data_IF_715070087105
#
_entry.id   IF_715070087105
#
_cell.length_a   1.000
_cell.length_b   1.000
_cell.length_c   1.000
_cell.angle_alpha   90.00
_cell.angle_beta   90.00
_cell.angle_gamma   90.00
#
_symmetry.space_group_name_H-M   'P 1'
#
loop_
_entity.id
_entity.type
_entity.pdbx_description
1 polymer ?
#
# COMPACT_ATOMS: atom_id res chain seq x y z
N UNK A 1 9.05 -31.57 19.71
CA UNK A 1 7.86 -31.43 18.94
C UNK A 1 6.91 -31.18 18.67
N UNK A 2 5.51 -30.82 17.94
CA UNK A 2 4.54 -29.88 18.49
C UNK A 2 4.16 -30.86 19.61
N UNK A 3 3.69 -31.84 19.68
CA UNK A 3 3.16 -32.80 20.53
C UNK A 3 3.59 -32.42 22.33
N UNK A 4 5.06 -31.65 22.06
CA UNK A 4 5.63 -31.59 23.39
C UNK A 4 5.32 -29.87 23.86
N UNK A 5 4.48 -29.10 22.93
CA UNK A 5 4.15 -27.94 23.33
C UNK A 5 3.12 -27.36 23.83
N UNK A 6 3.05 -27.04 25.17
CA UNK A 6 1.32 -27.42 25.57
C UNK A 6 0.45 -26.44 25.37
N UNK A 7 0.81 -25.31 24.91
CA UNK A 7 -0.43 -24.53 24.58
C UNK A 7 -0.84 -24.82 23.21
N UNK A 8 -0.30 -25.87 21.85
CA UNK A 8 -0.42 -26.75 20.74
C UNK A 8 -1.93 -28.05 21.59
N UNK A 9 -1.13 -28.38 22.31
CA UNK A 9 -2.10 -29.58 23.18
C UNK A 9 -3.40 -29.08 23.85
N UNK A 10 -3.42 -28.12 24.84
CA UNK A 10 -4.49 -27.39 24.91
C UNK A 10 -5.50 -27.19 23.69
N UNK A 11 -5.04 -26.31 23.01
CA UNK A 11 -5.87 -26.18 21.72
C UNK A 11 -6.27 -26.98 21.01
N UNK A 12 -5.54 -28.07 20.69
CA UNK A 12 -6.12 -29.33 20.05
C UNK A 12 -7.36 -30.89 20.94
N UNK A 13 -7.50 -30.07 21.88
CA UNK A 13 -8.73 -31.10 22.86
C UNK A 13 -9.33 -31.82 22.67
N UNK A 14 -10.23 -30.54 21.72
CA UNK A 14 -11.67 -30.40 21.82
C UNK A 14 -11.91 -30.97 19.68
N UNK A 15 -10.54 -31.71 19.14
CA UNK A 15 -10.57 -31.74 18.13
C UNK A 15 -11.77 -33.56 17.80
N UNK A 16 -13.01 -33.55 17.14
CA UNK A 16 -13.07 -34.92 16.67
C UNK A 16 -12.10 -35.77 16.16
N UNK A 17 -12.01 -36.83 16.13
CA UNK A 17 -11.36 -38.16 15.75
C UNK A 17 -10.60 -37.87 14.67
N UNK A 18 -11.18 -37.48 13.56
CA UNK A 18 -10.35 -36.83 12.44
C UNK A 18 -10.24 -35.62 11.44
N UNK A 19 -9.05 -35.22 12.14
CA UNK A 19 -8.10 -34.35 11.85
C UNK A 19 -7.59 -34.38 10.52
N UNK A 20 -7.94 -33.92 9.48
CA UNK A 20 -7.34 -34.25 7.95
C UNK A 20 -5.95 -33.36 7.80
N UNK A 21 -5.96 -32.29 8.58
CA UNK A 21 -4.40 -31.32 8.15
C UNK A 21 -4.21 -30.52 9.58
N UNK A 22 -3.37 -30.30 10.22
CA UNK A 22 -2.80 -28.97 10.81
C UNK A 22 -1.79 -28.11 10.37
N UNK A 23 -1.78 -27.12 10.03
CA UNK A 23 -0.82 -25.97 9.71
C UNK A 23 -0.50 -25.19 10.73
N UNK A 24 0.51 -25.40 11.52
CA UNK A 24 1.34 -24.95 12.42
C UNK A 24 1.94 -23.79 12.12
N UNK A 25 1.28 -22.41 12.58
CA UNK A 25 1.63 -20.62 12.75
C UNK A 25 3.02 -20.75 13.52
N UNK A 26 4.00 -20.37 12.86
CA UNK A 26 5.62 -20.27 13.59
C UNK A 26 5.21 -19.11 14.96
N UNK A 27 6.31 -19.51 15.77
CA UNK A 27 6.20 -18.40 16.60
C UNK A 27 7.15 -16.96 15.85
N UNK A 28 7.79 -17.47 15.11
CA UNK A 28 8.66 -16.60 14.32
C UNK A 28 7.43 -15.29 12.92
N UNK A 29 6.38 -16.29 12.82
CA UNK A 29 5.46 -14.95 11.96
C UNK A 29 4.60 -14.42 12.56
N UNK A 30 4.38 -14.96 14.21
CA UNK A 30 3.72 -13.91 15.19
C UNK A 30 4.38 -13.15 15.37
N UNK A 31 5.87 -13.00 15.70
CA UNK A 31 6.51 -12.22 16.13
C UNK A 31 6.78 -11.11 15.13
N UNK A 32 7.07 -11.08 13.87
CA UNK A 32 6.59 -10.57 12.58
C UNK A 32 5.73 -9.72 12.07
N UNK A 33 4.88 -9.66 12.84
CA UNK A 33 3.71 -8.95 12.79
C UNK A 33 3.59 -8.07 13.44
N UNK A 34 4.21 -8.30 15.14
CA UNK A 34 4.33 -7.79 16.39
C UNK A 34 5.28 -6.94 15.75
N UNK A 35 6.73 -6.90 15.46
CA UNK A 35 7.67 -6.00 14.52
C UNK A 35 6.99 -4.72 13.57
N UNK A 36 6.21 -5.56 13.05
CA UNK A 36 5.61 -4.35 11.52
C UNK A 36 4.57 -3.58 12.44
N UNK A 37 3.75 -3.85 13.26
CA UNK A 37 2.97 -2.90 14.54
C UNK A 37 4.24 -2.13 15.16
N UNK A 38 4.80 -2.48 15.61
CA UNK A 38 6.02 -1.31 16.53
C UNK A 38 6.45 -0.89 15.59
N UNK A 39 6.83 -0.79 14.23
CA UNK A 39 7.63 -0.09 12.89
C UNK A 39 6.47 1.27 13.17
N UNK A 40 4.94 1.26 12.87
CA UNK A 40 3.90 1.67 12.62
C UNK A 40 3.59 2.72 13.60
N UNK A 41 3.78 2.13 14.96
CA UNK A 41 3.06 2.41 16.12
C UNK A 41 3.15 3.69 16.41
N UNK A 42 4.25 4.59 15.89
CA UNK A 42 4.25 6.14 16.04
C UNK A 42 3.38 6.65 14.89
N UNK A 43 3.00 6.18 13.89
CA UNK A 43 2.15 6.88 12.79
C UNK A 43 0.78 6.35 12.98
N UNK A 44 0.15 5.32 13.97
CA UNK A 44 -1.29 5.34 14.10
C UNK A 44 -1.63 6.05 15.19
N UNK A 45 -2.86 6.30 15.09
CA UNK A 45 -3.74 7.07 15.72
C UNK A 45 -3.78 6.52 17.46
N UNK A 46 -3.64 7.32 18.66
CA UNK A 46 -3.33 7.04 19.78
C UNK A 46 -4.49 5.81 20.65
N UNK A 47 -5.46 5.77 20.31
CA UNK A 47 -6.29 4.94 20.82
C UNK A 47 -6.84 3.56 19.96
N UNK A 48 -6.02 3.77 18.59
CA UNK A 48 -6.17 2.80 17.84
C UNK A 48 -4.65 1.82 18.46
N UNK A 49 -3.91 3.05 18.16
CA UNK A 49 -2.15 2.26 18.70
C UNK A 49 -2.30 1.33 19.86
N UNK A 50 -3.14 2.29 21.15
CA UNK A 50 -3.25 1.34 22.43
C UNK A 50 -4.07 0.21 22.68
N UNK A 51 -5.25 0.06 21.45
CA UNK A 51 -6.20 -1.18 21.07
C UNK A 51 -5.00 -2.27 20.79
N UNK A 52 -4.14 -2.01 19.48
CA UNK A 52 -3.48 -2.76 18.71
C UNK A 52 -2.15 -3.72 19.34
N UNK A 53 -1.49 -2.47 20.72
CA UNK A 53 -0.66 -2.68 21.88
C UNK A 53 -1.12 -3.78 22.80
N UNK A 54 -2.30 -3.67 23.20
CA UNK A 54 -2.79 -4.75 23.96
C UNK A 54 -3.25 -5.97 23.98
N UNK A 55 -3.17 -6.20 22.34
CA UNK A 55 -3.42 -7.66 21.49
C UNK A 55 -2.06 -8.21 22.03
N UNK A 56 -2.27 -9.72 22.44
CA UNK A 56 -1.08 -10.42 22.70
C UNK A 56 -1.19 -11.48 22.14
N UNK A 57 -1.00 -11.62 20.92
CA UNK A 57 -1.61 -12.68 20.01
C UNK A 57 -0.39 -13.87 20.02
N UNK A 58 -0.98 -14.85 20.68
CA UNK A 58 0.38 -16.23 21.11
C UNK A 58 -0.01 -17.13 19.47
N UNK A 59 1.15 -17.69 19.27
CA UNK A 59 1.60 -18.84 18.41
C UNK A 59 0.28 -20.20 18.74
N UNK A 60 -0.61 -20.66 17.66
CA UNK A 60 -2.13 -21.56 17.60
C UNK A 60 -1.73 -22.22 16.32
N UNK A 61 -2.20 -23.59 16.28
CA UNK A 61 -2.34 -24.39 15.14
C UNK A 61 -3.83 -23.82 14.44
N UNK A 62 -3.70 -23.52 13.10
CA UNK A 62 -4.46 -23.66 12.36
C UNK A 62 -5.13 -25.22 12.15
N UNK A 63 -6.23 -25.66 12.18
CA UNK A 63 -6.81 -26.81 11.88
C UNK A 63 -7.82 -26.68 11.13
N UNK A 64 -7.63 -28.05 10.23
CA UNK A 64 -8.73 -28.94 9.02
C UNK A 64 -9.41 -30.02 9.51
N UNK A 65 -10.40 -29.64 9.68
CA UNK A 65 -11.17 -30.75 10.07
C UNK A 65 -12.58 -31.25 8.77
N UNK A 66 -13.02 -32.26 8.77
CA UNK A 66 -14.19 -32.86 8.44
C UNK A 66 -15.29 -32.77 9.42
N UNK A 67 -16.44 -32.18 9.49
CA UNK A 67 -17.69 -32.56 10.29
C UNK A 67 -18.53 -33.01 9.23
N UNK A 68 -19.43 -33.77 9.83
CA UNK A 68 -21.23 -34.73 9.88
C UNK A 68 -21.85 -34.53 10.49
N UNK A 69 -22.51 -33.51 10.73
CA UNK A 69 -23.76 -33.33 11.56
C UNK A 69 -25.28 -33.46 11.63
N UNK A 70 -25.08 -34.64 10.18
CA UNK A 70 -26.18 -35.11 9.60
C UNK A 70 -27.07 -34.46 7.84
N UNK A 71 -26.18 -32.99 8.42
CA UNK A 71 -26.24 -32.15 6.93
C UNK A 71 -25.34 -32.90 5.55
N UNK A 72 -24.37 -33.65 5.69
CA UNK A 72 -23.70 -34.25 4.52
C UNK A 72 -21.89 -33.88 5.16
N UNK A 73 -21.19 -34.07 4.55
CA UNK A 73 -19.60 -33.77 4.69
C UNK A 73 -19.56 -32.20 5.07
N UNK A 74 -19.10 -31.89 6.10
CA UNK A 74 -19.04 -29.91 6.11
C UNK A 74 -17.02 -30.14 5.99
N UNK A 75 -16.86 -29.10 5.40
CA UNK A 75 -15.60 -28.72 5.63
C UNK A 75 -15.33 -27.59 6.89
N UNK A 76 -14.38 -28.21 7.89
CA UNK A 76 -14.50 -26.82 9.10
C UNK A 76 -12.58 -26.54 8.79
N UNK A 77 -12.32 -25.07 8.64
CA UNK A 77 -11.42 -24.40 9.16
C UNK A 77 -11.56 -23.95 10.11
N UNK A 78 -10.46 -23.90 11.27
CA UNK A 78 -10.56 -23.66 12.22
C UNK A 78 -8.85 -22.09 12.56
N UNK A 79 -9.09 -20.94 12.41
CA UNK A 79 -8.53 -20.17 12.52
C UNK A 79 -8.66 -19.96 14.12
N UNK A 80 -7.05 -19.25 14.75
CA UNK A 80 -6.43 -18.91 15.66
C UNK A 80 -7.45 -17.59 15.60
N UNK A 81 -7.94 -17.27 16.85
CA UNK A 81 -8.37 -15.91 17.13
C UNK A 81 -7.47 -15.04 17.36
N UNK A 82 -6.01 -14.95 17.70
CA UNK A 82 -5.09 -14.57 17.44
C UNK A 82 -4.43 -14.21 16.59
N UNK A 83 -4.17 -14.78 15.75
CA UNK A 83 -4.35 -14.92 14.25
C UNK A 83 -5.01 -13.90 13.52
N UNK A 84 -6.31 -14.02 13.96
CA UNK A 84 -7.55 -12.84 12.79
C UNK A 84 -6.98 -11.46 13.37
N UNK A 85 -7.00 -11.05 14.77
CA UNK A 85 -6.40 -9.88 15.41
C UNK A 85 -5.44 -9.53 14.66
N UNK A 86 -4.60 -10.04 14.44
CA UNK A 86 -3.12 -9.76 13.88
C UNK A 86 -3.09 -9.11 12.83
N UNK A 87 -3.93 -10.14 11.69
CA UNK A 87 -4.49 -9.99 10.44
C UNK A 87 -4.84 -8.61 10.29
N UNK A 88 -5.68 -8.58 11.37
CA UNK A 88 -7.02 -6.91 11.10
C UNK A 88 -6.15 -5.94 11.75
N UNK A 89 -5.09 -6.26 12.54
CA UNK A 89 -4.56 -5.25 12.99
C UNK A 89 -3.18 -4.60 12.15
N UNK A 90 -2.84 -5.71 11.42
CA UNK A 90 -1.43 -5.11 10.53
C UNK A 90 -2.29 -4.60 9.52
N UNK A 91 -3.99 -4.98 8.80
CA UNK A 91 -4.45 -4.21 7.64
C UNK A 91 -5.23 -2.99 8.31
N UNK A 92 -5.60 -2.82 9.53
CA UNK A 92 -5.68 -1.24 10.03
C UNK A 92 -4.63 -0.32 10.49
N UNK A 93 -3.59 -1.39 11.23
CA UNK A 93 -2.43 -0.32 11.59
C UNK A 93 -1.95 1.00 9.78
N UNK A 94 -1.74 -0.25 8.21
CA UNK A 94 -1.22 0.30 7.30
C UNK A 94 -2.44 0.98 6.68
N UNK A 95 -3.60 0.42 7.20
CA UNK A 95 -4.62 1.89 6.68
C UNK A 95 -4.95 3.37 7.41
N UNK A 96 -4.43 2.95 8.99
CA UNK A 96 -4.35 4.66 9.81
C UNK A 96 -3.03 5.29 9.51
N UNK A 97 -1.80 4.51 9.20
CA UNK A 97 -1.08 5.13 8.62
C UNK A 97 -1.22 5.97 7.34
N UNK A 98 -2.13 5.96 6.37
CA UNK A 98 -3.15 6.76 5.81
C UNK A 98 -3.60 8.21 6.54
N UNK A 99 -2.85 9.16 7.31
CA UNK A 99 -3.47 10.11 7.79
C UNK A 99 -3.24 10.95 6.50
N UNK A 100 -4.29 11.63 6.19
CA UNK A 100 -4.66 13.10 5.13
C UNK A 100 -3.49 14.02 5.27
N UNK A 101 -2.77 14.09 4.24
CA UNK A 101 -1.66 15.29 4.25
C UNK A 101 -0.22 14.83 4.80
N UNK A 102 -0.52 13.50 5.14
CA UNK A 102 1.16 13.04 6.09
C UNK A 102 2.09 12.96 4.41
N UNK A 103 3.46 13.02 5.24
CA UNK A 103 4.45 12.98 3.67
C UNK A 103 4.26 11.72 3.19
N UNK A 104 3.56 10.86 3.40
CA UNK A 104 3.92 9.20 2.78
C UNK A 104 2.53 9.05 1.82
N UNK A 105 1.47 9.57 2.38
CA UNK A 105 0.04 9.98 2.09
C UNK A 105 0.52 11.18 0.36
N UNK A 106 0.67 11.74 0.67
CA UNK A 106 1.65 12.87 -0.25
C UNK A 106 2.11 12.46 -1.32
N UNK A 107 2.83 11.48 -0.83
CA UNK A 107 4.17 10.69 -2.12
C UNK A 107 3.30 10.02 -2.82
N UNK A 108 2.37 9.15 -2.15
CA UNK A 108 1.79 8.31 -2.60
C UNK A 108 0.79 8.68 -3.97
N UNK A 109 -0.14 9.91 -3.37
CA UNK A 109 -0.89 10.78 -4.47
C UNK A 109 0.01 11.60 -5.81
N UNK A 110 1.37 11.47 -5.48
CA UNK A 110 2.27 12.25 -6.58
C UNK A 110 2.78 11.06 -7.44
N UNK A 111 2.82 10.12 -6.86
CA UNK A 111 3.30 8.86 -8.06
C UNK A 111 2.42 8.48 -8.77
N UNK A 112 0.65 8.71 -7.83
CA UNK A 112 -0.46 8.33 -8.88
C UNK A 112 -0.59 9.14 -9.93
N UNK A 113 -0.51 10.64 -9.81
CA UNK A 113 -0.73 11.76 -10.58
C UNK A 113 0.57 11.58 -11.65
N UNK A 114 1.53 11.07 -11.72
CA UNK A 114 2.55 11.21 -12.53
C UNK A 114 1.94 9.82 -13.20
N UNK A 115 1.23 8.79 -12.59
CA UNK A 115 1.02 7.57 -13.53
C UNK A 115 -0.27 7.91 -14.39
N UNK A 116 -0.97 8.76 -14.01
CA UNK A 116 -2.11 9.02 -14.39
C UNK A 116 -1.95 10.11 -15.35
N UNK A 117 -0.74 10.89 -15.51
CA UNK A 117 -0.34 11.89 -16.58
C UNK A 117 0.31 10.96 -17.39
N UNK A 118 1.25 10.05 -17.25
CA UNK A 118 1.74 9.03 -18.06
C UNK A 118 0.79 8.67 -19.17
N UNK A 119 -0.15 7.68 -18.45
CA UNK A 119 -0.89 6.90 -19.22
C UNK A 119 -2.05 7.74 -19.94
N UNK A 120 -2.70 9.16 -19.76
CA UNK A 120 -3.35 10.13 -20.94
C UNK A 120 -2.48 10.25 -22.12
N UNK A 121 -1.05 10.97 -21.48
CA UNK A 121 0.20 10.85 -22.74
C UNK A 121 0.03 9.70 -23.81
N UNK A 122 -0.08 8.60 -23.39
CA UNK A 122 0.20 7.26 -24.00
C UNK A 122 -1.21 7.48 -24.68
N UNK A 123 -1.98 7.66 -23.81
CA UNK A 123 -3.48 7.56 -25.07
C UNK A 123 -3.56 8.81 -25.57
N UNK A 124 -3.03 9.94 -25.93
CA UNK A 124 -3.20 11.01 -26.19
C UNK A 124 -2.62 11.11 -27.65
N UNK A 125 -1.12 10.46 -27.22
CA UNK A 125 0.00 9.79 -28.31
C UNK A 125 -0.54 8.87 -29.12
N UNK A 126 -1.80 8.11 -28.82
CA UNK A 126 -2.34 7.00 -29.61
C UNK A 126 -3.16 7.33 -30.51
N UNK A 127 -4.29 8.05 -30.29
CA UNK A 127 -5.44 8.67 -30.55
C UNK A 127 -5.40 9.74 -31.55
N UNK A 128 -5.21 11.13 -30.49
CA UNK A 128 -5.69 12.27 -30.93
C UNK A 128 -4.14 13.06 -31.15
N UNK A 129 -3.11 12.55 -30.63
CA UNK A 129 -1.69 13.50 -30.65
C UNK A 129 -1.10 13.47 -32.14
N UNK A 130 -1.69 12.46 -32.94
CA UNK A 130 -0.70 12.13 -33.95
C UNK A 130 0.59 11.62 -33.63
N UNK A 131 0.94 10.76 -33.22
CA UNK A 131 2.28 10.63 -32.52
C UNK A 131 3.06 11.18 -31.34
N UNK A 132 2.68 12.48 -31.24
CA UNK A 132 3.07 13.39 -30.51
C UNK A 132 2.30 13.40 -29.01
N UNK A 133 2.76 13.78 -27.88
CA UNK A 133 2.15 13.90 -26.59
C UNK A 133 1.50 15.75 -26.62
N UNK A 134 0.48 15.80 -25.77
CA UNK A 134 -0.04 16.70 -25.72
C UNK A 134 -0.02 17.55 -24.57
N UNK A 135 0.20 18.94 -24.86
CA UNK A 135 -0.64 20.11 -23.28
C UNK A 135 -1.36 19.33 -22.37
N UNK A 136 -1.42 20.02 -21.56
CA UNK A 136 -1.91 19.75 -20.10
C UNK A 136 -3.81 19.99 -20.54
N UNK A 137 -4.22 21.27 -21.19
CA UNK A 137 -5.33 21.65 -21.38
C UNK A 137 -5.65 21.00 -22.66
N UNK A 138 -4.52 20.26 -23.46
CA UNK A 138 -5.54 19.35 -24.63
C UNK A 138 -5.69 17.88 -24.02
N UNK A 139 -5.17 17.41 -23.03
CA UNK A 139 -5.32 16.11 -22.15
C UNK A 139 -6.87 16.38 -20.97
N UNK A 140 -6.75 17.36 -20.92
CA UNK A 140 -8.12 18.23 -20.40
C UNK A 140 -9.39 18.12 -21.07
N UNK A 141 -9.14 18.58 -22.35
CA UNK A 141 -9.99 18.29 -23.34
C UNK A 141 -10.52 17.24 -24.11
N UNK A 142 -9.55 16.57 -23.90
CA UNK A 142 -10.00 14.85 -24.84
C UNK A 142 -10.44 14.31 -23.71
N UNK A 143 -11.09 15.02 -22.22
CA UNK A 143 -11.23 14.06 -20.93
C UNK A 143 -10.45 12.94 -20.59
N UNK A 144 -9.05 13.14 -21.29
CA UNK A 144 -8.18 12.54 -20.46
C UNK A 144 -7.46 12.50 -18.94
N UNK A 145 -8.24 13.71 -18.60
CA UNK A 145 -7.31 14.21 -17.46
C UNK A 145 -8.47 15.27 -16.64
N UNK A 146 -8.97 15.04 -15.41
CA UNK A 146 -9.77 15.74 -14.87
C UNK A 146 -8.96 16.67 -14.09
N UNK A 147 -9.38 18.27 -14.68
CA UNK A 147 -9.11 19.91 -14.42
C UNK A 147 -8.78 19.45 -12.71
N UNK A 148 -10.19 19.26 -11.72
CA UNK A 148 -10.07 18.67 -10.14
C UNK A 148 -8.47 18.36 -9.90
N UNK A 149 -8.03 17.51 -10.61
CA UNK A 149 -6.72 16.52 -9.99
C UNK A 149 -5.46 17.16 -10.70
N UNK A 150 -5.17 18.22 -11.42
CA UNK A 150 -4.39 18.94 -11.60
C UNK A 150 -3.91 20.46 -11.25
N UNK A 151 -5.59 20.69 -10.55
CA UNK A 151 -5.89 22.25 -10.12
C UNK A 151 -4.76 22.01 -8.86
N UNK A 152 -4.25 23.72 -8.74
CA UNK A 152 -3.29 24.19 -7.51
C UNK A 152 -3.80 23.95 -6.35
N UNK A 153 -5.35 23.76 -6.28
CA UNK A 153 -5.79 23.48 -4.91
C UNK A 153 -5.71 22.31 -4.16
N UNK A 154 -5.55 21.07 -5.37
CA UNK A 154 -5.22 19.38 -4.98
C UNK A 154 -4.13 19.36 -5.09
N UNK A 155 -3.06 20.20 -5.74
CA UNK A 155 -1.60 19.99 -5.29
C UNK A 155 -1.38 20.50 -3.83
N UNK A 156 -1.89 21.54 -4.03
CA UNK A 156 -1.65 22.17 -2.10
C UNK A 156 -1.95 21.65 -1.22
N UNK A 157 -3.29 20.94 -1.25
CA UNK A 157 -3.76 20.04 -0.33
C UNK A 157 -2.89 18.72 -0.09
N UNK A 158 -2.51 18.01 -1.06
CA UNK A 158 -1.03 17.06 -0.91
C UNK A 158 0.00 17.22 -0.95
N UNK A 159 0.20 18.72 -0.76
CA UNK A 159 1.40 19.55 -0.66
C UNK A 159 2.62 19.01 -2.16
N UNK A 160 2.46 19.13 -3.01
CA UNK A 160 3.59 18.56 -3.96
C UNK A 160 2.96 19.61 -5.02
N UNK A 161 4.14 20.12 -6.16
CA UNK A 161 4.25 20.76 -6.93
C UNK A 161 4.09 19.75 -8.31
N UNK A 162 3.54 20.02 -9.75
CA UNK A 162 3.22 19.20 -10.78
C UNK A 162 4.30 20.15 -11.39
N UNK A 163 5.51 19.49 -12.48
CA UNK A 163 5.98 20.59 -13.17
C UNK A 163 6.43 19.15 -14.77
N UNK A 164 4.90 19.68 -15.71
CA UNK A 164 5.10 19.15 -16.93
C UNK A 164 5.57 20.04 -18.13
N UNK A 165 6.39 19.05 -18.67
CA UNK A 165 7.32 20.01 -20.38
C UNK A 165 7.00 18.42 -21.29
N UNK A 166 6.41 19.48 -22.43
CA UNK A 166 6.36 18.47 -23.48
C UNK A 166 6.62 19.15 -24.72
N UNK A 167 7.29 18.71 -25.68
CA UNK A 167 8.04 18.47 -26.36
C UNK A 167 7.84 17.70 -27.94
N UNK A 168 6.66 18.23 -28.58
CA UNK A 168 6.57 17.11 -29.58
C UNK A 168 6.49 15.48 -29.35
N UNK A 169 7.63 14.95 -29.95
CA UNK A 169 7.22 13.26 -29.54
C UNK A 169 7.88 13.02 -28.44
N UNK A 170 8.48 13.62 -27.12
CA UNK A 170 8.91 13.37 -25.68
C UNK A 170 8.01 14.44 -24.71
N UNK A 171 8.25 13.88 -23.92
CA UNK A 171 7.49 14.92 -22.56
C UNK A 171 8.24 14.40 -21.08
N UNK A 172 7.82 14.84 -20.22
CA UNK A 172 8.53 15.06 -19.18
C UNK A 172 7.86 15.36 -17.63
N UNK A 173 7.29 14.62 -16.81
CA UNK A 173 6.82 15.62 -15.80
C UNK A 173 7.60 14.74 -14.66
N UNK A 174 7.06 16.02 -13.57
CA UNK A 174 7.93 15.85 -11.89
C UNK A 174 6.67 16.46 -11.38
N UNK A 175 6.93 15.82 -10.11
CA UNK A 175 6.15 16.20 -8.77
C UNK A 175 7.17 16.19 -7.55
N UNK A 176 7.63 17.21 -7.06
CA UNK A 176 8.09 18.44 -6.17
C UNK A 176 7.52 18.42 -5.02
N UNK A 177 8.08 17.99 -3.53
CA UNK A 177 7.40 18.16 -2.63
C UNK A 177 7.29 19.76 -2.44
N UNK A 178 6.32 20.62 -1.62
CA UNK A 178 6.25 22.02 -1.67
C UNK A 178 7.19 22.49 -0.50
N UNK A 179 7.14 21.60 0.68
CA UNK A 179 8.06 21.53 1.85
C UNK A 179 8.44 20.59 2.08
N UNK A 180 9.43 20.85 1.35
CA UNK A 180 10.70 19.20 2.07
C UNK A 180 10.89 19.27 3.12
N UNK A 181 10.81 17.67 4.03
CA UNK A 181 11.17 17.47 5.06
C UNK A 181 9.28 17.41 5.80
N UNK A 182 8.17 17.85 5.37
CA UNK A 182 7.20 18.09 6.16
C UNK A 182 5.83 17.88 5.37
N UNK A 183 5.69 18.12 3.93
CA UNK A 183 5.17 17.49 2.62
C UNK A 183 5.60 16.35 2.04
N UNK A 184 6.51 15.92 2.15
CA UNK A 184 7.14 14.93 1.05
C UNK A 184 9.02 14.96 1.70
N UNK A 185 9.56 14.14 1.40
CA UNK A 185 11.04 13.98 1.57
C UNK A 185 11.40 13.67 0.47
N UNK A 186 10.61 12.52 -1.20
CA UNK A 186 10.86 12.24 -2.39
C UNK A 186 10.62 13.35 -3.38
N UNK A 187 10.85 13.39 -4.65
CA UNK A 187 10.90 13.41 -5.87
C UNK A 187 10.56 12.66 -6.53
N UNK A 188 9.49 13.07 -7.31
CA UNK A 188 9.51 11.94 -8.39
C UNK A 188 9.30 12.27 -10.05
N UNK A 189 9.29 11.67 -11.26
CA UNK A 189 9.64 11.98 -12.47
C UNK A 189 9.07 10.62 -13.50
N UNK A 190 8.40 11.06 -14.20
CA UNK A 190 7.63 10.18 -15.70
C UNK A 190 8.43 10.79 -16.72
N UNK A 191 8.59 9.93 -17.87
CA UNK A 191 8.83 10.58 -18.81
C UNK A 191 7.69 9.34 -20.11
N UNK A 192 8.25 9.26 -21.00
CA UNK A 192 7.54 8.50 -22.50
C UNK A 192 8.14 7.03 -22.21
N UNK A 193 8.94 6.41 -21.06
CA UNK A 193 9.23 5.16 -20.98
C UNK A 193 7.71 5.04 -19.82
N UNK A 194 6.83 5.66 -19.60
CA UNK A 194 5.76 5.69 -18.76
C UNK A 194 6.30 4.61 -17.11
N UNK A 195 7.21 5.25 -16.70
CA UNK A 195 8.06 4.29 -15.46
C UNK A 195 8.48 5.89 -14.75
N UNK A 196 7.53 5.58 -13.31
CA UNK A 196 8.13 6.26 -12.29
C UNK A 196 9.22 6.01 -11.95
N UNK A 197 10.03 7.72 -11.59
CA UNK A 197 11.37 7.44 -10.80
C UNK A 197 11.37 8.32 -9.73
N UNK A 198 12.05 7.99 -8.79
CA UNK A 198 12.21 8.76 -7.82
C UNK A 198 12.94 8.92 -6.79
N UNK A 199 13.58 9.72 -6.05
CA UNK A 199 14.96 9.44 -4.93
C UNK A 199 14.18 10.74 -4.06
N UNK A 200 15.30 10.81 -2.81
CA UNK A 200 15.45 12.29 -2.01
C UNK A 200 16.29 12.79 -2.91
N UNK A 201 15.99 14.31 -3.06
CA UNK A 201 16.67 15.13 -3.83
C UNK A 201 16.80 16.57 -2.54
N UNK A 202 16.24 16.44 -1.52
CA UNK A 202 16.58 17.50 -1.11
C UNK A 202 15.36 18.59 -1.38
N UNK A 203 14.09 18.06 -1.70
CA UNK A 203 13.21 19.15 -2.44
C UNK A 203 13.35 19.89 -3.59
N UNK A 204 14.68 19.26 -4.38
CA UNK A 204 15.08 19.81 -5.66
C UNK A 204 14.40 18.58 -6.56
N UNK A 205 13.54 19.08 -8.46
CA UNK A 205 13.04 17.44 -8.68
C UNK A 205 13.77 16.85 -9.36
N UNK A 206 13.46 15.56 -9.44
CA UNK A 206 13.82 14.50 -9.44
C UNK A 206 14.17 14.37 -11.22
N UNK A 207 14.68 13.13 -11.91
CA UNK A 207 15.20 13.27 -12.91
C UNK A 207 15.32 11.55 -13.57
N UNK A 208 15.72 11.54 -14.99
CA UNK A 208 15.68 10.16 -15.38
C UNK A 208 16.74 9.38 -15.10
N UNK A 209 17.48 9.74 -14.28
CA UNK A 209 18.44 9.00 -13.51
C UNK A 209 18.61 8.37 -12.34
N UNK A 210 17.06 8.78 -11.80
CA UNK A 210 16.67 7.98 -10.95
C UNK A 210 16.36 6.99 -10.51
N UNK A 211 15.90 5.64 -9.62
CA UNK A 211 15.51 4.53 -9.62
C UNK A 211 14.35 4.50 -9.89
N UNK A 212 13.80 3.34 -10.64
CA UNK A 212 12.41 3.14 -10.67
C UNK A 212 11.86 3.17 -9.22
N UNK A 213 10.59 3.72 -8.84
CA UNK A 213 9.82 3.65 -7.74
C UNK A 213 9.18 2.09 -7.60
N UNK A 214 9.84 1.39 -6.66
CA UNK A 214 8.95 0.24 -6.57
C UNK A 214 7.64 0.21 -5.70
N UNK A 215 6.74 -0.36 -6.48
CA UNK A 215 5.02 -0.59 -5.26
C UNK A 215 5.35 -1.42 -3.51
N UNK A 216 5.07 -0.42 -3.13
CA UNK A 216 4.86 -1.45 -1.16
C UNK A 216 4.45 -2.96 -1.78
#
# INVERSE_FOLDING_TARGET
>A
TLASNNAFRNFTRWQSRQTLGLIYVSPALMDSYREQLNKQASKMDQALRDLLMRLSPAPQAISYSLSNEGFGQLHELHLPKDLVIAMVANTSATMSAFKEGSPETNEMIAISLLRMIGNAEASYRATSGNANYGSLEELINQHLIQKEMLGDEFLKKYGYRLGIVVAGDDFQATATPIEYGKTGNRSFFVDKSGVVRGDDHGGGPATVADKPVLQP
#
